data_IF_954881492533
#
_entry.id   IF_954881492533
#
_cell.length_a   1.000
_cell.length_b   1.000
_cell.length_c   1.000
_cell.angle_alpha   90.00
_cell.angle_beta   90.00
_cell.angle_gamma   90.00
#
_symmetry.space_group_name_H-M   'P 1'
#
loop_
_entity.id
_entity.type
_entity.pdbx_description
1 polymer ?
#
# COMPACT_ATOMS: atom_id res chain seq x y z
N UNK A 1 21.44 16.62 -3.50
CA UNK A 1 21.16 15.69 -2.74
C UNK A 1 19.85 15.15 -3.73
N UNK A 2 19.29 13.68 -3.74
CA UNK A 2 18.68 13.56 -4.31
C UNK A 2 17.41 12.99 -3.36
N UNK A 3 16.30 13.10 -3.81
CA UNK A 3 15.27 12.88 -3.00
C UNK A 3 15.05 11.24 -3.27
N UNK A 4 15.00 10.25 -2.50
CA UNK A 4 14.64 9.27 -2.91
C UNK A 4 13.06 8.93 -2.60
N UNK A 5 12.32 8.69 -3.85
CA UNK A 5 10.56 8.80 -3.50
C UNK A 5 10.56 7.69 -4.54
N UNK A 6 8.87 7.24 -3.73
CA UNK A 6 8.61 6.05 -4.33
C UNK A 6 8.02 6.55 -5.75
N UNK A 7 8.53 5.42 -6.93
CA UNK A 7 8.20 5.86 -8.31
C UNK A 7 6.84 5.31 -8.32
N UNK A 8 6.24 6.84 -9.33
CA UNK A 8 4.55 6.88 -9.72
C UNK A 8 4.21 5.37 -10.07
N UNK A 9 4.95 5.02 -10.99
CA UNK A 9 4.69 3.78 -12.11
C UNK A 9 4.94 2.08 -10.86
N UNK A 10 5.27 2.17 -10.07
CA UNK A 10 5.12 1.05 -9.16
C UNK A 10 3.99 1.11 -8.30
N UNK A 11 3.65 2.22 -7.42
CA UNK A 11 2.69 2.38 -6.54
C UNK A 11 1.33 2.59 -7.34
N UNK A 12 1.46 2.66 -8.70
CA UNK A 12 0.00 2.26 -9.82
C UNK A 12 0.08 1.29 -10.01
N UNK A 13 1.23 0.73 -10.15
CA UNK A 13 1.18 -1.32 -10.57
C UNK A 13 0.39 -1.63 -9.10
N UNK A 14 0.74 -1.06 -7.87
CA UNK A 14 0.38 -2.03 -6.51
C UNK A 14 -1.40 -1.35 -6.47
N UNK A 15 -1.86 -0.28 -6.52
CA UNK A 15 -3.41 -0.12 -6.94
C UNK A 15 -4.19 -0.64 -7.37
N UNK A 16 -3.31 -1.04 -8.73
CA UNK A 16 -4.19 -2.34 -9.64
C UNK A 16 -4.23 -3.48 -9.19
N UNK A 17 -3.09 -3.84 -8.87
CA UNK A 17 -2.94 -5.26 -8.24
C UNK A 17 -4.05 -5.54 -7.14
N UNK A 18 -4.29 -4.66 -5.87
CA UNK A 18 -4.89 -4.49 -4.77
C UNK A 18 -6.23 -4.38 -5.40
N UNK A 19 -6.38 -3.42 -6.38
CA UNK A 19 -8.11 -3.26 -7.01
C UNK A 19 -8.46 -4.69 -7.55
N UNK A 20 -7.42 -5.40 -8.46
CA UNK A 20 -8.08 -6.57 -8.86
C UNK A 20 -8.03 -7.59 -8.27
N UNK A 21 -7.13 -7.36 -7.08
CA UNK A 21 -7.44 -8.90 -6.09
C UNK A 21 -8.61 -8.39 -5.36
N UNK A 22 -9.52 -6.90 -5.01
CA UNK A 22 -10.45 -6.64 -4.32
C UNK A 22 -11.91 -7.22 -5.54
N UNK A 23 -11.67 -6.74 -6.32
CA UNK A 23 -12.77 -7.16 -7.45
C UNK A 23 -12.70 -8.80 -7.82
N UNK A 24 -12.16 -9.60 -7.59
CA UNK A 24 -11.82 -10.66 -7.27
C UNK A 24 -12.70 -11.10 -6.21
N UNK A 25 -11.90 -10.78 -5.10
CA UNK A 25 -13.02 -10.84 -4.33
C UNK A 25 -14.37 -10.79 -3.93
N UNK A 26 -14.94 -9.89 -4.39
CA UNK A 26 -16.20 -8.77 -4.88
C UNK A 26 -16.84 -10.06 -5.70
N UNK A 27 -16.11 -10.66 -6.62
CA UNK A 27 -17.15 -11.88 -7.47
C UNK A 27 -17.26 -12.64 -6.90
N UNK A 28 -15.93 -12.94 -5.89
CA UNK A 28 -16.57 -14.10 -5.51
C UNK A 28 -17.46 -14.58 -4.43
N UNK A 29 -17.76 -13.33 -3.74
CA UNK A 29 -19.06 -12.89 -2.43
C UNK A 29 -20.52 -12.71 -3.47
N UNK A 30 -20.17 -12.25 -4.68
CA UNK A 30 -21.36 -11.88 -5.33
C UNK A 30 -22.02 -13.30 -6.23
N UNK A 31 -20.66 -13.84 -6.07
CA UNK A 31 -20.99 -15.03 -6.95
C UNK A 31 -21.73 -16.05 -6.70
N UNK A 32 -21.69 -16.20 -5.11
CA UNK A 32 -22.50 -16.59 -4.40
C UNK A 32 -23.81 -16.62 -4.63
N UNK A 33 -23.96 -15.48 -4.01
CA UNK A 33 -25.41 -14.93 -4.38
C UNK A 33 -26.04 -15.20 -5.46
N UNK A 34 -25.04 -14.80 -6.49
CA UNK A 34 -25.95 -14.34 -7.63
C UNK A 34 -25.74 -15.30 -8.57
N UNK A 35 -26.81 -16.13 -8.80
CA UNK A 35 -27.25 -16.57 -9.41
C UNK A 35 -28.09 -16.36 -10.44
N UNK A 36 -28.54 -15.24 -10.15
CA UNK A 36 -29.39 -14.62 -11.07
C UNK A 36 -28.56 -14.37 -11.93
N UNK A 37 -27.68 -14.05 -11.88
CA UNK A 37 -26.75 -13.64 -12.89
C UNK A 37 -26.89 -12.71 -14.26
N UNK A 38 -27.45 -11.79 -14.32
CA UNK A 38 -28.02 -11.35 -15.15
C UNK A 38 -27.46 -10.20 -15.41
N UNK A 39 -26.80 -9.83 -14.44
CA UNK A 39 -25.51 -8.68 -14.76
C UNK A 39 -24.91 -8.72 -15.53
N UNK A 40 -25.43 -8.64 -16.56
CA UNK A 40 -24.65 -8.40 -17.61
C UNK A 40 -23.89 -7.20 -17.74
N UNK A 41 -24.70 -6.60 -17.09
CA UNK A 41 -24.11 -4.85 -17.67
C UNK A 41 -23.08 -4.30 -16.60
N UNK A 42 -23.98 -4.96 -15.43
CA UNK A 42 -23.06 -4.71 -14.05
C UNK A 42 -21.49 -5.48 -14.53
N UNK A 43 -21.46 -6.32 -15.38
CA UNK A 43 -20.19 -6.96 -16.00
C UNK A 43 -19.36 -6.32 -16.34
N UNK A 44 -19.22 -5.13 -17.27
CA UNK A 44 -19.12 -4.93 -17.94
C UNK A 44 -17.96 -3.80 -16.89
N UNK A 45 -19.08 -3.18 -16.18
CA UNK A 45 -18.39 -2.19 -14.87
C UNK A 45 -17.32 -2.69 -14.26
N UNK A 46 -17.77 -4.32 -14.00
CA UNK A 46 -16.52 -4.74 -12.89
C UNK A 46 -15.38 -4.70 -13.66
N UNK A 47 -15.28 -5.04 -14.79
CA UNK A 47 -14.14 -5.07 -15.58
C UNK A 47 -13.71 -3.95 -16.13
N UNK A 48 -13.81 -2.94 -15.71
CA UNK A 48 -13.67 -1.68 -16.07
C UNK A 48 -12.03 -1.46 -15.03
N UNK A 49 -10.81 -1.27 -15.54
CA UNK A 49 -9.86 -1.46 -14.97
C UNK A 49 -9.89 0.35 -14.19
N UNK A 50 -9.26 0.05 -13.03
CA UNK A 50 -8.94 0.85 -12.32
C UNK A 50 -7.66 1.68 -12.35
N UNK A 51 -7.96 3.32 -12.53
CA UNK A 51 -6.66 3.97 -12.46
C UNK A 51 -6.45 4.54 -11.38
N UNK A 52 -5.47 5.22 -11.22
CA UNK A 52 -5.51 6.06 -9.57
C UNK A 52 -5.40 7.59 -10.62
N UNK A 53 -6.10 8.51 -10.14
CA UNK A 53 -6.12 9.53 -10.55
C UNK A 53 -4.46 10.00 -10.08
N UNK A 54 -3.93 11.44 -10.57
CA UNK A 54 -2.27 11.62 -10.96
C UNK A 54 -2.21 12.19 -9.34
N UNK A 55 -3.00 12.79 -9.19
CA UNK A 55 -2.90 13.14 -7.27
C UNK A 55 -2.72 12.20 -6.63
N UNK A 56 -3.50 11.34 -6.60
CA UNK A 56 -3.94 10.48 -5.31
C UNK A 56 -2.41 9.46 -5.57
N UNK A 57 -1.71 9.67 -6.82
CA UNK A 57 -0.50 8.90 -6.95
C UNK A 57 0.70 9.67 -6.48
N UNK A 58 0.78 10.78 -6.54
CA UNK A 58 1.30 11.79 -6.06
C UNK A 58 1.15 11.79 -4.44
N UNK A 59 0.16 11.87 -4.00
CA UNK A 59 0.01 11.99 -2.07
C UNK A 59 0.05 10.51 -1.61
N UNK A 60 0.06 9.36 -2.66
CA UNK A 60 0.28 7.96 -1.77
C UNK A 60 2.41 7.64 -2.01
N UNK A 61 2.83 8.29 -2.76
CA UNK A 61 4.05 8.24 -2.68
C UNK A 61 4.37 9.11 -1.77
N UNK A 62 4.13 10.60 -1.34
CA UNK A 62 4.64 11.65 -0.50
C UNK A 62 3.96 10.78 0.99
N UNK A 63 3.30 9.51 0.91
CA UNK A 63 2.74 9.12 2.48
C UNK A 63 3.85 7.71 2.72
N UNK A 64 3.97 7.29 1.31
CA UNK A 64 4.97 6.45 1.78
C UNK A 64 6.37 6.72 1.75
N UNK A 65 6.58 7.59 1.42
CA UNK A 65 8.04 8.56 1.92
C UNK A 65 8.11 8.87 3.42
N UNK A 66 7.07 9.57 3.84
CA UNK A 66 6.94 9.79 4.82
C UNK A 66 6.91 8.52 5.99
N UNK A 67 6.31 7.52 5.48
CA UNK A 67 6.11 6.61 6.70
C UNK A 67 7.50 5.70 6.98
N UNK A 68 8.01 5.67 5.68
CA UNK A 68 9.52 4.82 5.48
C UNK A 68 10.42 5.77 6.22
N UNK A 69 10.68 7.29 5.84
CA UNK A 69 11.16 8.12 6.94
C UNK A 69 10.98 8.03 7.98
N UNK A 70 10.44 7.77 8.35
CA UNK A 70 9.66 7.47 10.22
C UNK A 70 9.91 6.51 10.73
N UNK A 71 9.94 5.42 9.84
CA UNK A 71 10.31 4.09 10.45
C UNK A 71 11.51 4.03 10.96
N UNK A 72 12.32 4.53 9.18
CA UNK A 72 13.79 4.72 9.94
C UNK A 72 14.51 5.51 10.51
N UNK A 73 13.89 6.63 11.01
CA UNK A 73 14.43 7.75 12.12
C UNK A 73 13.87 6.35 13.12
N UNK A 74 12.95 5.95 13.62
CA UNK A 74 12.96 5.35 15.15
C UNK A 74 13.80 4.17 14.85
N UNK A 75 13.83 3.06 14.26
CA UNK A 75 14.52 2.51 13.92
C UNK A 75 16.43 3.00 14.37
N UNK A 76 16.47 3.65 13.69
CA UNK A 76 17.73 4.15 13.96
C UNK A 76 18.32 4.37 15.68
N UNK A 77 16.95 5.21 16.31
CA UNK A 77 17.23 5.87 17.07
C UNK A 77 17.30 4.33 18.29
N UNK A 78 16.64 3.68 18.01
CA UNK A 78 17.19 2.38 19.11
C UNK A 78 18.33 1.52 18.75
N UNK A 79 18.77 1.64 17.28
CA UNK A 79 19.89 1.03 16.65
C UNK A 79 21.12 1.36 17.92
N UNK A 80 21.08 3.34 17.72
CA UNK A 80 21.87 4.07 18.40
C UNK A 80 21.96 3.64 19.84
N UNK A 81 20.52 3.00 20.56
CA UNK A 81 20.98 3.22 21.87
C UNK A 81 21.49 1.81 22.37
N UNK A 82 21.11 0.50 20.92
CA UNK A 82 22.27 -0.32 21.62
C UNK A 82 23.38 -0.69 20.96
N UNK A 83 23.79 0.32 20.80
CA UNK A 83 25.54 1.15 20.13
C UNK A 83 25.68 0.30 18.90
N UNK A 84 24.83 -0.10 18.31
CA UNK A 84 25.42 -0.73 16.84
C UNK A 84 24.97 -0.07 15.68
N UNK A 85 25.62 0.04 14.87
CA UNK A 85 25.81 0.90 13.55
C UNK A 85 25.11 0.62 12.69
N UNK A 86 24.33 -0.51 12.43
CA UNK A 86 23.05 -0.58 11.61
C UNK A 86 21.54 -0.88 12.00
N UNK A 87 21.19 -0.87 10.92
CA UNK A 87 20.27 -0.76 11.41
C UNK A 87 19.32 -2.39 11.15
N UNK A 88 18.66 -3.36 11.49
CA UNK A 88 18.21 -4.51 11.11
C UNK A 88 17.17 -4.76 11.64
N UNK A 89 16.23 -5.74 10.99
CA UNK A 89 14.85 -5.87 10.86
C UNK A 89 14.18 -5.85 12.31
N UNK A 90 15.31 -6.38 13.05
CA UNK A 90 14.77 -6.55 14.81
C UNK A 90 14.24 -5.08 15.23
N UNK A 91 15.18 -4.25 14.53
CA UNK A 91 14.92 -2.60 15.27
C UNK A 91 13.11 -2.35 14.26
N UNK A 92 13.53 -2.53 12.72
CA UNK A 92 12.11 -2.30 12.16
C UNK A 92 10.90 -2.67 12.78
N UNK A 93 11.12 -3.88 13.18
CA UNK A 93 9.91 -4.64 13.82
C UNK A 93 9.52 -4.18 15.17
N UNK A 94 10.42 -3.42 16.17
CA UNK A 94 10.02 -2.60 17.32
C UNK A 94 9.23 -1.83 17.16
N UNK A 95 9.39 -0.94 15.82
CA UNK A 95 8.77 -0.22 15.74
C UNK A 95 7.43 0.20 14.93
N UNK A 96 7.38 -0.71 14.81
CA UNK A 96 6.39 -1.02 13.61
C UNK A 96 4.75 -0.47 14.40
N UNK A 97 4.49 -1.24 15.54
CA UNK A 97 3.28 -1.23 16.37
C UNK A 97 2.86 0.20 16.95
N UNK A 98 3.54 0.69 17.11
CA UNK A 98 3.57 2.25 17.65
C UNK A 98 3.46 3.11 16.12
N UNK A 99 4.11 2.98 15.39
CA UNK A 99 4.45 3.73 14.17
C UNK A 99 2.74 3.62 13.29
N UNK A 100 2.43 2.34 13.16
CA UNK A 100 1.16 1.89 12.63
C UNK A 100 0.07 2.67 13.47
N UNK A 101 -0.28 3.04 14.73
CA UNK A 101 -1.19 3.71 15.08
C UNK A 101 -0.96 5.05 15.13
N UNK A 102 0.45 5.36 15.34
CA UNK A 102 0.57 7.06 14.49
C UNK A 102 0.29 7.35 13.13
N UNK A 103 0.09 6.76 12.23
CA UNK A 103 -0.07 6.92 11.31
C UNK A 103 -1.54 6.25 10.52
#
# INVERSE_FOLDING_TARGET
MEEHTFEPDLIHAIFKIVWSRRALERQMIEGADALDGETGAGTSKKNRPTSANGNALKLSCELLRNFTTEAVQRAATIAEAEGVSKIEPTHLERVLPQLLLDF
#
